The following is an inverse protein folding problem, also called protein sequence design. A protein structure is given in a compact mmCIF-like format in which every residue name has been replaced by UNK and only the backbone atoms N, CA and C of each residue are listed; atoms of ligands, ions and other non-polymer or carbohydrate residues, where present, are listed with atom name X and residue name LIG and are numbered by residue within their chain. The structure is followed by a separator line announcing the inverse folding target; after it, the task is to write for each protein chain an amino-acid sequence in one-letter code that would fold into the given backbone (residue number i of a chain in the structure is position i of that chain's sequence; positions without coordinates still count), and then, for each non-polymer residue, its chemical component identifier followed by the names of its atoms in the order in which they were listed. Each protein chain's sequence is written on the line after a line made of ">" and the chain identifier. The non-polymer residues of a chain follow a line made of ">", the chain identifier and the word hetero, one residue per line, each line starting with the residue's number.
data_IF_913447252392
#
_entry.id   IF_913447252392
#
_cell.length_a   1.000
_cell.length_b   1.000
_cell.length_c   1.000
_cell.angle_alpha   90.00
_cell.angle_beta   90.00
_cell.angle_gamma   90.00
#
_symmetry.space_group_name_H-M   'P 1'
#
loop_
_entity.id
_entity.type
_entity.pdbx_description
1 polymer ?
#
# COMPACT_ATOMS: atom_id res chain seq x y z
N UNK A 1 8.40 -25.96 -12.46
CA UNK A 1 8.94 -24.62 -11.62
C UNK A 1 8.68 -23.62 -12.87
N UNK A 2 7.70 -22.45 -12.13
CA UNK A 2 7.34 -21.33 -12.75
C UNK A 2 8.70 -20.67 -12.48
N UNK A 3 8.75 -19.53 -14.07
CA UNK A 3 9.79 -18.71 -14.08
C UNK A 3 9.35 -17.23 -14.05
N UNK A 4 7.70 -17.27 -14.33
CA UNK A 4 7.78 -15.66 -14.70
C UNK A 4 6.06 -15.68 -13.88
N UNK A 5 5.08 -14.43 -14.03
CA UNK A 5 4.21 -13.79 -13.05
C UNK A 5 3.61 -13.04 -14.35
N UNK A 6 2.06 -13.68 -14.66
CA UNK A 6 1.26 -12.57 -15.17
C UNK A 6 -0.46 -12.28 -14.27
N UNK A 7 -1.05 -11.28 -15.24
CA UNK A 7 -2.18 -11.07 -14.50
C UNK A 7 -2.84 -11.46 -15.51
N UNK A 8 -4.32 -11.69 -15.23
CA UNK A 8 -5.83 -11.57 -16.32
C UNK A 8 -6.80 -11.73 -15.49
N UNK A 9 -8.23 -10.94 -15.88
CA UNK A 9 -9.33 -10.66 -15.18
C UNK A 9 -9.02 -10.54 -13.50
N UNK A 10 -8.26 -9.55 -13.31
CA UNK A 10 -7.93 -9.11 -11.85
C UNK A 10 -7.25 -10.15 -11.04
N UNK A 11 -6.82 -11.33 -11.84
CA UNK A 11 -6.08 -12.77 -11.16
C UNK A 11 -4.48 -12.13 -11.30
N UNK A 12 -3.63 -12.96 -10.36
CA UNK A 12 -2.08 -12.86 -10.51
C UNK A 12 -2.33 -14.29 -10.63
N UNK A 13 -1.26 -15.17 -11.40
CA UNK A 13 -1.11 -16.05 -11.48
C UNK A 13 0.49 -16.29 -11.93
N UNK A 14 0.74 -17.38 -11.17
CA UNK A 14 2.62 -17.98 -11.78
C UNK A 14 2.38 -18.01 -13.70
N UNK A 15 3.53 -18.25 -13.92
CA UNK A 15 3.44 -18.33 -15.28
C UNK A 15 4.72 -19.00 -16.11
N UNK A 16 4.73 -19.84 -17.06
CA UNK A 16 6.24 -20.66 -17.82
C UNK A 16 6.77 -19.21 -19.16
N UNK A 17 7.30 -18.49 -18.79
CA UNK A 17 7.75 -17.78 -20.19
C UNK A 17 9.13 -18.39 -21.05
N UNK A 18 8.90 -19.19 -22.56
CA UNK A 18 9.33 -19.49 -23.33
C UNK A 18 10.45 -18.75 -23.81
N UNK A 19 11.61 -18.59 -23.13
CA UNK A 19 12.45 -17.29 -23.55
C UNK A 19 13.13 -17.06 -25.41
N UNK A 20 12.66 -18.33 -25.90
CA UNK A 20 13.02 -18.52 -27.52
C UNK A 20 11.63 -18.15 -28.70
N UNK A 21 10.69 -18.36 -27.66
CA UNK A 21 9.52 -18.36 -28.41
C UNK A 21 8.84 -17.31 -28.13
N UNK A 22 9.15 -16.48 -26.92
CA UNK A 22 8.57 -15.35 -26.15
C UNK A 22 6.99 -15.82 -26.06
N UNK A 23 6.94 -17.12 -25.92
CA UNK A 23 4.92 -17.42 -25.55
C UNK A 23 5.07 -17.77 -24.09
N UNK A 24 3.80 -17.15 -23.55
CA UNK A 24 3.45 -17.37 -21.84
C UNK A 24 2.53 -18.31 -21.65
N UNK A 25 2.62 -19.45 -20.88
CA UNK A 25 2.03 -20.15 -20.44
C UNK A 25 1.23 -19.89 -19.18
N UNK A 26 -0.11 -19.42 -18.71
CA UNK A 26 -0.45 -19.45 -17.57
C UNK A 26 -0.59 -20.83 -16.82
N UNK A 27 -0.19 -20.76 -15.65
CA UNK A 27 0.12 -21.48 -14.72
C UNK A 27 -1.37 -21.45 -13.49
N UNK A 28 -1.21 -21.87 -12.38
CA UNK A 28 -2.18 -21.68 -10.93
C UNK A 28 -2.27 -19.67 -10.68
N UNK A 29 -3.38 -19.82 -10.19
CA UNK A 29 -3.66 -18.32 -9.47
C UNK A 29 -3.46 -18.53 -8.37
N UNK A 30 -2.18 -17.61 -7.70
CA UNK A 30 -2.17 -17.14 -6.45
C UNK A 30 -2.65 -15.77 -5.80
N UNK A 31 -3.15 -15.21 -6.72
CA UNK A 31 -3.53 -13.63 -5.92
C UNK A 31 -4.47 -13.09 -7.21
N UNK A 32 -5.14 -12.03 -6.00
CA UNK A 32 -6.48 -11.18 -6.85
C UNK A 32 -5.62 -9.81 -6.90
N UNK A 33 -6.00 -8.57 -7.80
CA UNK A 33 -5.89 -7.56 -7.93
C UNK A 33 -7.52 -6.51 -7.25
N UNK A 34 -7.20 -6.04 -6.36
CA UNK A 34 -8.78 -5.09 -6.14
C UNK A 34 -8.33 -3.23 -6.50
N UNK A 35 -9.02 -2.98 -7.18
CA UNK A 35 -9.54 -1.94 -7.33
C UNK A 35 -10.26 -1.01 -6.19
N UNK A 36 -9.07 0.32 -5.58
CA UNK A 36 -10.34 0.71 -4.46
C UNK A 36 -11.70 1.57 -4.75
N UNK A 37 -11.69 2.14 -6.21
CA UNK A 37 -12.84 2.71 -6.55
C UNK A 37 -13.50 2.03 -6.93
N UNK A 38 -13.56 0.73 -6.59
CA UNK A 38 -14.48 -0.74 -6.83
C UNK A 38 -15.07 -1.19 -5.70
N UNK A 39 -14.98 -0.46 -4.86
CA UNK A 39 -15.19 -1.54 -3.37
C UNK A 39 -16.33 -1.98 -3.14
N UNK A 40 -17.24 -1.34 -3.67
CA UNK A 40 -18.70 -1.70 -3.84
C UNK A 40 -19.24 -3.00 -4.74
N UNK A 41 -18.07 -3.05 -5.79
CA UNK A 41 -18.69 -4.49 -6.59
C UNK A 41 -17.92 -5.90 -6.05
N UNK A 42 -17.05 -5.58 -4.68
CA UNK A 42 -16.69 -6.70 -4.09
C UNK A 42 -17.18 -7.17 -2.75
N UNK A 43 -18.77 -6.57 -2.29
CA UNK A 43 -18.96 -6.96 -1.75
C UNK A 43 -19.45 -7.93 -1.38
N UNK A 44 -20.08 -9.10 -2.98
CA UNK A 44 -20.99 -10.29 -2.83
C UNK A 44 -20.14 -11.07 -3.19
N UNK A 45 -18.63 -11.03 -3.36
CA UNK A 45 -17.75 -11.96 -3.64
C UNK A 45 -17.22 -12.56 -2.47
N UNK A 46 -16.46 -13.82 -2.44
CA UNK A 46 -15.74 -14.45 -1.59
C UNK A 46 -14.50 -14.62 -1.91
N UNK A 47 -13.49 -14.22 -0.56
CA UNK A 47 -12.22 -14.90 -1.17
C UNK A 47 -11.62 -15.76 0.04
N UNK A 48 -12.26 -17.03 0.31
CA UNK A 48 -11.44 -17.79 1.10
C UNK A 48 -10.04 -18.12 1.81
N UNK A 49 -9.53 -17.99 0.59
CA UNK A 49 -7.76 -17.99 1.05
C UNK A 49 -6.79 -17.21 0.68
N UNK A 50 -7.56 -15.60 0.52
CA UNK A 50 -6.67 -14.91 0.92
C UNK A 50 -6.65 -14.14 2.39
N UNK A 51 -4.86 -13.83 2.84
CA UNK A 51 -4.52 -13.80 4.04
C UNK A 51 -4.03 -12.68 3.99
N UNK A 52 -3.36 -12.41 3.27
CA UNK A 52 -2.49 -10.78 2.92
C UNK A 52 -3.08 -9.92 1.65
N UNK A 53 -2.82 -8.90 2.20
CA UNK A 53 -2.79 -7.70 1.01
C UNK A 53 -1.70 -6.72 0.96
N UNK A 54 -1.28 -6.60 -0.34
CA UNK A 54 -0.52 -4.93 0.15
C UNK A 54 -1.42 -3.96 -1.18
N UNK A 55 -1.42 -2.88 -0.18
CA UNK A 55 -1.70 -1.33 -0.81
C UNK A 55 -0.46 -0.79 -1.19
N UNK A 56 -0.08 -0.53 -2.71
CA UNK A 56 0.72 0.01 -3.00
C UNK A 56 0.10 1.76 -3.24
N UNK A 57 1.34 2.62 -3.22
CA UNK A 57 0.96 4.02 -2.82
C UNK A 57 0.18 4.95 -2.29
N UNK A 58 -0.29 4.27 -1.30
CA UNK A 58 -0.99 4.54 -0.17
C UNK A 58 -0.84 6.26 -0.17
N UNK A 59 0.09 6.69 0.20
CA UNK A 59 0.93 8.21 0.18
C UNK A 59 0.76 8.90 -1.56
N UNK A 60 0.31 9.88 -1.84
CA UNK A 60 0.27 10.56 -3.20
C UNK A 60 0.36 12.22 -2.80
N UNK A 61 0.81 12.33 -3.91
CA UNK A 61 0.43 14.30 -4.06
C UNK A 61 -0.74 14.68 -5.05
N UNK A 62 -1.26 13.07 -5.48
CA UNK A 62 -2.62 13.63 -6.39
C UNK A 62 -4.00 13.59 -5.57
N UNK A 63 -4.77 13.78 -5.85
CA UNK A 63 -6.62 12.94 -5.22
C UNK A 63 -6.14 12.24 -4.72
N UNK A 64 -7.44 12.24 -3.09
CA UNK A 64 -7.89 10.93 -2.88
C UNK A 64 -9.02 10.56 -3.28
N UNK A 65 -10.02 9.67 -3.12
CA UNK A 65 -10.90 9.34 -3.36
C UNK A 65 -11.72 10.08 -1.89
N UNK A 66 -12.61 10.22 -2.37
CA UNK A 66 -13.91 10.43 -0.67
C UNK A 66 -13.59 9.05 0.59
N UNK A 67 -13.45 9.80 1.25
CA UNK A 67 -13.34 8.73 2.43
C UNK A 67 -13.04 7.46 2.75
N UNK A 68 -11.52 8.00 1.32
CA UNK A 68 -10.80 6.74 0.62
C UNK A 68 -10.08 5.57 2.10
N UNK A 69 -9.44 6.17 3.28
CA UNK A 69 -9.26 5.14 4.35
C UNK A 69 -10.63 4.45 4.87
N UNK A 70 -11.61 4.87 5.04
CA UNK A 70 -13.08 4.08 4.97
C UNK A 70 -13.29 2.73 4.22
N UNK A 71 -13.13 3.62 2.66
CA UNK A 71 -13.35 2.56 1.25
C UNK A 71 -12.41 1.22 1.73
N UNK A 72 -10.82 1.67 1.58
CA UNK A 72 -10.03 0.33 1.96
C UNK A 72 -10.47 -0.04 2.94
N UNK A 73 -11.01 0.24 4.30
CA UNK A 73 -11.10 -1.10 5.58
C UNK A 73 -11.99 -1.65 5.03
N UNK A 74 -13.53 -1.15 4.60
CA UNK A 74 -14.71 -1.78 3.84
C UNK A 74 -14.56 -2.67 2.88
N UNK A 75 -12.77 -2.64 1.93
CA UNK A 75 -12.75 -3.17 1.20
C UNK A 75 -11.70 -4.60 1.68
N UNK A 76 -11.49 -4.49 2.69
CA UNK A 76 -10.27 -4.74 3.68
C UNK A 76 -11.55 -6.14 4.47
N UNK A 77 -12.38 -5.62 5.15
CA UNK A 77 -13.74 -6.50 5.89
C UNK A 77 -14.10 -7.40 5.01
N UNK A 78 -14.47 -7.14 3.88
CA UNK A 78 -14.81 -7.83 2.40
C UNK A 78 -13.94 -9.24 2.38
N UNK A 79 -12.57 -8.82 2.00
CA UNK A 79 -11.83 -9.74 1.58
C UNK A 79 -11.46 -10.41 2.59
N UNK A 80 -11.20 -10.23 3.71
CA UNK A 80 -10.50 -11.08 4.71
C UNK A 80 -11.92 -11.87 5.54
N UNK A 81 -12.87 -11.30 5.21
CA UNK A 81 -14.42 -11.49 5.99
C UNK A 81 -14.00 -12.45 7.48
N UNK A 82 -13.78 -11.47 8.38
CA UNK A 82 -13.59 -11.49 10.22
C UNK A 82 -12.16 -12.54 10.18
N UNK A 83 -11.25 -13.18 9.06
CA UNK A 83 -10.19 -13.61 9.68
C UNK A 83 -8.89 -13.07 10.58
N UNK A 84 -8.99 -13.81 11.78
CA UNK A 84 -8.06 -12.77 12.72
C UNK A 84 -6.55 -12.36 12.61
N UNK A 85 -5.90 -13.50 11.56
CA UNK A 85 -4.61 -13.63 11.63
C UNK A 85 -4.01 -12.95 10.37
N UNK A 86 -5.43 -11.96 9.46
CA UNK A 86 -5.09 -11.60 8.07
C UNK A 86 -4.11 -9.94 8.02
N UNK A 87 -3.05 -10.28 7.21
CA UNK A 87 -2.29 -8.96 7.36
C UNK A 87 -2.12 -7.67 5.83
N UNK A 88 -1.79 -6.76 6.17
CA UNK A 88 -1.78 -5.62 5.49
C UNK A 88 -0.79 -4.85 5.77
N UNK A 89 -0.04 -4.70 4.33
CA UNK A 89 0.89 -4.25 3.95
C UNK A 89 0.79 -2.66 3.73
N UNK A 90 0.82 -1.72 3.77
CA UNK A 90 0.58 -0.41 3.24
C UNK A 90 2.05 -0.01 2.63
N UNK A 91 2.50 0.52 0.99
CA UNK A 91 3.77 0.71 1.19
C UNK A 91 3.29 2.04 0.12
N UNK A 92 4.20 3.46 0.15
CA UNK A 92 4.43 4.11 -0.13
C UNK A 92 5.78 5.32 -0.26
N UNK A 93 5.97 6.06 -0.87
CA UNK A 93 6.79 7.14 -0.64
C UNK A 93 6.70 8.17 0.13
N UNK A 94 7.47 8.75 0.80
CA UNK A 94 7.59 9.92 1.97
C UNK A 94 7.31 11.33 0.60
N UNK A 95 6.23 11.37 0.20
CA UNK A 95 5.75 12.48 -0.83
C UNK A 95 4.75 13.55 -0.05
N UNK A 96 4.13 13.41 0.58
CA UNK A 96 3.55 14.02 1.32
C UNK A 96 3.02 13.76 2.83
N UNK A 97 3.20 14.51 4.03
CA UNK A 97 3.12 14.95 5.34
C UNK A 97 1.90 14.48 5.64
N UNK A 98 0.74 15.07 4.72
CA UNK A 98 -0.80 15.50 5.24
C UNK A 98 -0.96 14.14 4.16
N UNK A 99 -2.01 12.95 5.36
CA UNK A 99 -2.37 12.02 4.31
C UNK A 99 -3.32 11.77 5.40
N UNK A 100 -4.71 11.07 4.67
CA UNK A 100 -5.82 10.76 5.16
C UNK A 100 -6.00 9.77 6.07
N UNK A 101 -4.64 8.52 5.91
CA UNK A 101 -4.84 7.46 6.22
C UNK A 101 -3.80 7.74 7.76
N UNK A 102 -2.86 8.90 7.98
CA UNK A 102 -2.31 9.01 9.10
C UNK A 102 -3.47 9.76 9.65
N UNK A 103 -4.13 10.37 9.46
CA UNK A 103 -5.60 10.66 10.39
C UNK A 103 -6.60 9.79 11.08
N UNK A 104 -6.70 9.01 9.28
CA UNK A 104 -7.69 8.17 9.72
C UNK A 104 -7.32 7.20 10.97
N UNK A 105 -5.70 6.36 11.53
CA UNK A 105 -5.21 5.40 12.05
C UNK A 105 -4.84 6.46 13.12
N UNK A 106 -4.71 7.43 13.36
CA UNK A 106 -4.63 8.03 14.58
C UNK A 106 -2.67 7.95 14.44
N UNK A 107 -1.99 8.12 13.30
CA UNK A 107 -0.16 7.89 12.55
C UNK A 107 0.11 9.55 13.27
N UNK A 108 0.51 10.00 14.64
CA UNK A 108 0.88 11.43 14.78
C UNK A 108 2.45 10.91 14.45
N UNK A 109 3.08 10.58 14.65
CA UNK A 109 4.42 10.54 14.59
C UNK A 109 4.99 10.55 13.34
N UNK A 110 4.46 9.70 12.67
CA UNK A 110 4.77 9.79 11.59
C UNK A 110 5.76 11.14 10.35
N UNK A 111 5.33 11.74 10.53
CA UNK A 111 5.69 13.32 9.96
C UNK A 111 7.50 13.89 10.88
N UNK A 112 7.32 13.03 11.59
CA UNK A 112 8.62 13.33 12.52
C UNK A 112 9.79 12.19 12.09
N UNK A 113 9.28 10.82 12.08
CA UNK A 113 9.90 9.70 11.98
C UNK A 113 11.20 9.85 11.09
N UNK A 114 12.22 9.31 11.79
CA UNK A 114 13.63 8.98 11.32
C UNK A 114 13.85 7.44 10.29
N UNK A 115 14.84 7.89 9.13
CA UNK A 115 14.58 6.67 8.38
C UNK A 115 15.69 5.42 9.54
N UNK A 116 15.13 4.22 9.26
CA UNK A 116 15.29 3.10 10.39
C UNK A 116 14.72 2.79 11.67
N UNK A 117 13.48 4.11 11.88
CA UNK A 117 12.72 4.05 12.89
C UNK A 117 11.50 2.83 12.79
N UNK A 118 11.08 2.66 13.93
CA UNK A 118 9.76 1.88 13.85
C UNK A 118 9.15 2.35 14.73
N UNK A 119 7.65 2.62 14.47
CA UNK A 119 6.92 3.22 15.74
C UNK A 119 5.45 2.11 15.93
N UNK A 120 5.04 1.99 16.74
CA UNK A 120 3.61 1.23 17.03
C UNK A 120 2.55 1.96 17.47
N UNK A 121 1.28 1.48 16.99
CA UNK A 121 0.12 2.12 17.43
C UNK A 121 -1.03 1.23 17.33
N UNK A 122 -1.86 1.51 17.83
CA UNK A 122 -2.59 0.79 18.31
C UNK A 122 -4.06 1.67 17.93
N UNK A 123 -5.07 1.09 17.59
CA UNK A 123 -6.44 1.52 17.62
C UNK A 123 -7.30 0.72 17.25
N UNK A 124 -9.19 1.59 18.14
CA UNK A 124 -10.00 0.54 18.67
C UNK A 124 -11.15 1.31 17.39
N UNK A 125 -11.65 0.30 16.56
CA UNK A 125 -12.50 0.37 15.16
C UNK A 125 -14.04 -0.32 15.97
N UNK A 126 -14.86 0.16 15.26
CA UNK A 126 -16.25 -0.77 15.35
C UNK A 126 -16.59 -1.59 14.11
N UNK A 127 -17.23 -2.97 14.31
CA UNK A 127 -17.66 -3.45 13.50
C UNK A 127 -18.57 -3.63 13.22
N UNK A 128 -19.29 -3.88 11.45
CA UNK A 128 -20.59 -4.26 11.45
C UNK A 128 -21.48 -4.46 12.64
N UNK A 129 -21.27 -5.31 13.09
CA UNK A 129 -21.45 -6.26 14.46
C UNK A 129 -21.98 -5.37 15.98
N UNK A 130 -21.08 -3.71 15.86
CA UNK A 130 -20.99 -3.02 17.02
C UNK A 130 -20.21 -3.26 17.56
N UNK A 131 -19.34 -4.74 17.57
CA UNK A 131 -17.88 -4.81 18.54
C UNK A 131 -16.67 -3.63 18.31
N UNK A 132 -16.35 -3.83 19.39
CA UNK A 132 -14.68 -3.26 19.14
C UNK A 132 -13.89 -4.16 19.58
N UNK A 133 -13.20 -4.10 18.11
CA UNK A 133 -11.98 -4.76 17.70
C UNK A 133 -10.64 -3.68 17.76
N UNK A 134 -9.59 -4.43 18.32
CA UNK A 134 -8.11 -3.91 19.01
C UNK A 134 -7.51 -4.21 17.15
N UNK A 135 -6.88 -2.93 16.54
CA UNK A 135 -5.83 -3.16 15.30
C UNK A 135 -5.05 -3.07 15.43
N UNK A 136 -3.58 -3.71 15.39
CA UNK A 136 -2.19 -2.75 15.96
C UNK A 136 -1.65 -2.23 14.69
N UNK A 137 -0.83 -1.52 14.60
CA UNK A 137 0.18 -0.94 13.04
C UNK A 137 1.24 -0.69 13.36
N UNK A 138 2.40 -1.26 13.04
CA UNK A 138 3.83 -1.03 12.58
C UNK A 138 4.08 -0.19 11.78
N UNK A 139 4.76 1.41 12.05
CA UNK A 139 4.81 1.93 10.98
C UNK A 139 6.55 1.43 10.83
N UNK A 140 7.33 1.53 9.70
CA UNK A 140 9.12 1.38 9.41
C UNK A 140 8.79 2.60 8.57
N UNK A 141 9.91 3.48 8.93
CA UNK A 141 10.45 4.14 7.86
C UNK A 141 11.82 3.57 7.79
N UNK A 142 11.58 3.42 6.47
CA UNK A 142 12.89 2.45 5.82
C UNK A 142 13.90 3.78 5.22
N UNK A 143 15.10 3.05 5.50
CA UNK A 143 16.23 3.60 4.88
C UNK A 143 16.44 3.43 3.56
N UNK A 144 16.63 4.66 2.25
CA UNK A 144 16.71 4.08 1.27
C UNK A 144 18.44 4.02 0.96
N UNK A 145 18.55 3.13 0.44
CA UNK A 145 20.24 3.14 0.06
C UNK A 145 20.54 4.03 -1.34
N UNK A 146 21.56 4.91 -0.96
CA UNK A 146 21.93 5.82 -2.26
C UNK A 146 21.85 4.93 -3.54
N UNK A 147 20.84 4.57 -4.36
CA UNK A 147 20.59 4.24 -5.37
C UNK A 147 21.56 5.42 -6.49
N UNK A 148 22.02 4.84 -7.42
CA UNK A 148 22.37 5.71 -8.68
C UNK A 148 21.82 6.45 -9.21
N UNK A 149 21.62 8.11 -8.63
CA UNK A 149 21.10 9.27 -9.05
C UNK A 149 21.27 9.17 -10.66
N UNK A 150 21.13 8.48 -11.50
CA UNK A 150 21.59 8.54 -12.56
C UNK A 150 20.04 8.27 -13.72
N UNK A 151 19.36 7.19 -12.26
CA UNK A 151 18.29 6.68 -12.74
C UNK A 151 16.84 7.26 -12.74
N UNK A 152 16.50 8.50 -11.69
CA UNK A 152 15.51 9.51 -11.67
C UNK A 152 16.03 10.71 -11.91
N UNK A 153 15.03 11.60 -12.31
CA UNK A 153 14.96 13.02 -12.79
C UNK A 153 13.82 14.12 -12.40
N UNK A 154 14.59 14.45 -11.50
CA UNK A 154 13.81 15.48 -10.75
C UNK A 154 13.42 16.12 -9.64
N UNK A 155 12.44 16.10 -8.64
CA UNK A 155 12.48 15.76 -6.83
C UNK A 155 12.15 14.93 -6.68
N UNK A 156 11.77 13.66 -7.46
CA UNK A 156 11.32 12.80 -6.92
C UNK A 156 12.98 11.70 -6.75
N UNK A 157 13.81 11.73 -7.08
CA UNK A 157 15.01 11.28 -7.38
C UNK A 157 15.43 11.25 -5.36
N UNK A 158 15.26 12.69 -4.95
CA UNK A 158 15.59 12.15 -3.62
C UNK A 158 15.25 12.31 -2.45
N UNK A 159 13.35 12.28 -2.92
CA UNK A 159 12.32 11.75 -2.02
C UNK A 159 12.86 9.81 -2.02
N UNK A 160 12.96 9.56 -3.37
CA UNK A 160 13.39 7.85 -3.36
C UNK A 160 14.85 7.69 -2.94
N UNK A 161 15.52 8.30 -2.91
CA UNK A 161 17.05 8.28 -2.71
C UNK A 161 17.53 8.59 -1.45
N UNK A 162 16.94 9.43 -0.83
CA UNK A 162 17.16 9.66 0.76
C UNK A 162 16.43 10.00 1.83
N UNK A 163 15.29 9.19 1.31
CA UNK A 163 13.62 9.02 2.19
C UNK A 163 13.45 10.35 2.93
N UNK A 164 13.53 11.81 1.87
CA UNK A 164 13.39 13.21 2.35
C UNK A 164 11.61 13.01 2.32
N UNK A 165 11.04 13.97 2.68
CA UNK A 165 9.57 14.70 2.41
C UNK A 165 9.42 15.19 1.55
N UNK A 166 8.97 15.04 0.17
CA UNK A 166 8.67 15.76 -0.75
C UNK A 166 8.70 17.64 -0.93
N UNK A 167 7.80 17.15 0.41
CA UNK A 167 7.34 18.87 0.88
C UNK A 167 7.73 19.69 1.59
N UNK A 168 9.07 19.08 1.96
CA UNK A 168 9.87 20.08 2.42
C UNK A 168 10.92 20.62 1.67
N UNK A 169 10.97 20.08 0.51
CA UNK A 169 11.62 20.52 -0.83
C UNK A 169 10.74 21.77 -1.09
N UNK A 170 9.68 21.88 -1.55
CA UNK A 170 8.46 23.23 -1.67
C UNK A 170 8.66 24.42 -0.92
N UNK A 171 8.97 23.98 0.40
CA UNK A 171 9.34 25.51 1.70
C UNK A 171 10.15 25.59 1.06
N UNK A 172 11.41 25.15 0.92
CA UNK A 172 13.00 25.78 0.42
C UNK A 172 13.07 26.59 -0.80
N UNK A 173 12.20 26.51 -1.58
CA UNK A 173 12.24 27.42 -2.61
C UNK A 173 11.22 28.47 -2.87
N UNK A 174 10.69 28.96 -2.11
CA UNK A 174 9.90 30.20 -1.89
C UNK A 174 10.37 31.04 -1.03
N UNK A 175 11.97 30.91 -0.79
CA UNK A 175 12.81 32.47 0.23
C UNK A 175 13.42 32.84 -0.79
N UNK A 176 13.11 33.64 -1.79
CA UNK A 176 13.75 35.07 -2.47
C UNK A 176 12.64 36.42 -2.60
#
# INVERSE_FOLDING_TARGET
>A
KYNAITTWNAGIYFANLDEETGKLEKGPRFGCMFGLSWDTHYKSLSYPRITSAVYEEFITDGQYLQNEPKRFMNLLSTIFRSRPQSKVILVGNTISRINPYFKYFNLRNIPRMKPNQIDYYSFKYKTQDNKEELTRVAVYMTHSRKSNSGLFIGSAAKTITETVWESDEADCLTVD
#
